data_IF_840389041473
#
_entry.id   IF_840389041473
#
_cell.length_a   1.000
_cell.length_b   1.000
_cell.length_c   1.000
_cell.angle_alpha   90.00
_cell.angle_beta   90.00
_cell.angle_gamma   90.00
#
_symmetry.space_group_name_H-M   'P 1'
#
loop_
_entity.id
_entity.type
_entity.pdbx_description
1 polymer ?
#
# COMPACT_ATOMS: atom_id res chain seq x y z
N UNK A 1 -10.77 -13.16 9.71
CA UNK A 1 -10.28 -12.19 10.23
C UNK A 1 -8.96 -11.78 9.61
N UNK A 2 -8.89 -11.12 8.74
CA UNK A 2 -7.43 -11.41 8.23
C UNK A 2 -7.07 -9.79 8.13
N UNK A 3 -6.32 -9.72 9.34
CA UNK A 3 -5.60 -8.43 9.97
C UNK A 3 -4.70 -7.74 9.08
N UNK A 4 -4.71 -7.11 8.28
CA UNK A 4 -3.62 -6.34 7.99
C UNK A 4 -2.99 -5.27 8.61
N UNK A 5 -1.51 -5.25 8.50
CA UNK A 5 -0.77 -4.00 9.16
C UNK A 5 -1.28 -2.70 9.05
N UNK A 6 -2.11 -2.35 10.02
CA UNK A 6 -2.24 -0.69 9.99
C UNK A 6 -1.10 0.35 10.66
N UNK A 7 -0.46 1.19 10.12
CA UNK A 7 0.40 2.24 10.86
C UNK A 7 -0.37 3.56 10.41
N UNK A 8 0.31 4.23 11.32
CA UNK A 8 -0.03 6.17 11.03
C UNK A 8 1.00 6.76 11.01
N UNK A 9 1.57 7.69 9.78
CA UNK A 9 2.42 8.06 9.67
C UNK A 9 2.36 9.43 9.23
N UNK A 10 2.64 10.25 10.03
CA UNK A 10 2.88 11.65 9.60
C UNK A 10 1.04 12.51 9.38
N UNK A 11 -0.06 11.90 10.01
CA UNK A 11 -1.00 12.09 9.75
C UNK A 11 -1.08 11.67 8.97
N UNK A 12 -1.13 10.66 8.10
CA UNK A 12 -1.60 9.56 6.95
C UNK A 12 -1.45 8.20 7.86
N UNK A 13 -2.82 7.46 7.17
CA UNK A 13 -3.45 6.16 7.40
C UNK A 13 -1.92 5.25 6.14
N UNK A 14 -1.54 4.21 6.84
CA UNK A 14 -0.95 3.49 5.83
C UNK A 14 -1.05 1.80 6.27
N UNK A 15 -2.06 0.79 5.14
CA UNK A 15 -2.17 0.13 5.38
C UNK A 15 -1.78 -1.09 4.54
N UNK A 16 -1.47 -2.37 4.91
CA UNK A 16 -1.14 -3.65 4.19
C UNK A 16 0.34 -3.22 4.21
N UNK A 17 1.10 -3.92 2.99
CA UNK A 17 2.39 -4.27 2.58
C UNK A 17 2.62 -2.41 1.66
N UNK A 18 2.94 -1.89 2.28
CA UNK A 18 3.29 -0.72 1.09
C UNK A 18 4.45 -0.36 1.50
N UNK A 19 5.47 -0.17 0.36
CA UNK A 19 6.85 -0.62 0.07
C UNK A 19 6.88 1.00 0.31
N UNK A 20 8.51 1.20 0.87
CA UNK A 20 8.91 2.34 1.69
C UNK A 20 9.00 3.48 0.48
N UNK A 21 9.41 3.13 -0.72
CA UNK A 21 9.13 4.00 -1.60
C UNK A 21 7.88 5.39 -1.61
N UNK A 22 6.71 4.73 -1.83
CA UNK A 22 5.42 5.27 -1.64
C UNK A 22 5.07 6.17 -0.63
N UNK A 23 5.15 5.44 0.66
CA UNK A 23 5.41 6.32 1.71
C UNK A 23 5.89 7.35 1.70
N UNK A 24 7.73 7.83 1.20
CA UNK A 24 8.65 8.53 0.83
C UNK A 24 7.54 9.83 0.01
N UNK A 25 6.97 9.23 -0.53
CA UNK A 25 6.28 10.09 -1.70
C UNK A 25 5.31 10.59 -1.45
N UNK A 26 4.44 9.85 -0.43
CA UNK A 26 3.03 10.23 0.41
C UNK A 26 3.63 11.27 1.54
N UNK A 27 4.90 10.88 2.14
CA UNK A 27 5.33 12.39 3.01
C UNK A 27 6.13 13.58 2.17
N UNK A 28 6.19 13.36 1.10
CA UNK A 28 7.02 14.17 0.03
C UNK A 28 6.04 15.03 -0.59
N UNK A 29 5.00 14.67 -1.01
CA UNK A 29 4.06 15.36 -2.25
C UNK A 29 2.61 16.13 -1.10
N UNK A 30 2.59 15.31 -0.18
CA UNK A 30 1.51 15.33 1.30
C UNK A 30 0.22 15.95 0.61
N UNK A 31 -0.22 14.50 -0.45
CA UNK A 31 -1.56 14.90 -1.47
C UNK A 31 -2.88 14.94 -0.18
N UNK A 32 -4.19 15.56 -0.68
CA UNK A 32 -5.30 15.79 0.37
C UNK A 32 -6.01 14.07 0.40
N UNK A 33 -5.03 13.42 0.76
CA UNK A 33 -5.40 12.01 1.32
C UNK A 33 -5.69 11.60 2.73
N UNK A 34 -6.21 10.34 2.94
CA UNK A 34 -6.14 10.07 4.50
C UNK A 34 -4.88 8.99 5.06
N UNK A 35 -4.93 8.36 3.54
CA UNK A 35 -3.88 7.77 3.95
C UNK A 35 -3.87 6.48 2.20
N UNK A 36 -3.02 5.72 2.79
CA UNK A 36 -2.62 4.42 1.48
C UNK A 36 -2.85 3.14 1.85
N UNK A 37 -3.51 2.46 1.00
CA UNK A 37 -3.42 0.67 1.33
C UNK A 37 -2.86 0.46 -0.07
N UNK A 38 -2.52 -0.99 0.82
CA UNK A 38 -1.83 -1.86 -0.62
C UNK A 38 -2.16 -3.38 -0.14
N UNK A 39 -3.51 -3.89 -0.94
CA UNK A 39 -4.44 -4.68 -0.83
C UNK A 39 -3.57 -5.85 -1.32
N UNK A 40 -2.28 -5.89 -1.37
CA UNK A 40 -1.36 -7.07 -2.41
C UNK A 40 -0.84 -8.15 -0.79
N UNK A 41 -1.84 -8.94 -0.64
CA UNK A 41 -0.48 -10.49 -0.46
C UNK A 41 0.14 -10.69 -1.60
N UNK A 42 1.72 -10.60 -1.95
CA UNK A 42 2.18 -11.29 -2.38
C UNK A 42 2.57 -12.89 -2.50
N UNK A 43 1.70 -13.69 -3.12
CA UNK A 43 2.22 -15.14 -3.49
C UNK A 43 3.86 -14.87 -3.53
N UNK A 44 4.67 -15.18 -2.76
CA UNK A 44 5.94 -15.13 -2.83
C UNK A 44 6.90 -15.48 -1.26
N UNK A 45 6.02 -15.86 -0.40
CA UNK A 45 6.97 -15.91 1.20
C UNK A 45 8.12 -17.22 0.59
N UNK A 46 9.69 -16.74 0.91
CA UNK A 46 10.26 -17.38 0.88
C UNK A 46 10.45 -19.00 1.28
N UNK A 47 10.81 -19.72 0.28
CA UNK A 47 10.30 -21.38 0.25
C UNK A 47 9.30 -21.78 -0.78
N UNK A 48 8.48 -20.99 -1.58
CA UNK A 48 7.97 -20.93 -2.85
C UNK A 48 8.89 -20.56 -3.77
N UNK A 49 9.58 -20.88 -4.12
CA UNK A 49 10.65 -20.81 -5.64
C UNK A 49 9.62 -21.50 -7.28
N UNK A 50 8.59 -20.94 -6.87
CA UNK A 50 7.58 -21.21 -8.13
C UNK A 50 7.88 -19.75 -9.28
N UNK A 51 7.94 -20.32 -10.72
CA UNK A 51 7.78 -19.74 -11.79
C UNK A 51 7.17 -17.82 -12.31
N UNK A 52 6.61 -18.02 -10.92
CA UNK A 52 5.30 -16.72 -11.28
C UNK A 52 6.25 -15.36 -10.65
N UNK A 53 5.73 -14.59 -11.65
CA UNK A 53 6.90 -13.23 -11.54
C UNK A 53 5.71 -12.42 -10.14
N UNK A 54 6.74 -11.58 -9.49
CA UNK A 54 6.14 -10.81 -8.89
C UNK A 54 4.72 -10.24 -8.59
N UNK A 55 3.69 -10.88 -8.00
CA UNK A 55 2.18 -10.43 -8.20
C UNK A 55 2.18 -8.96 -8.21
N UNK A 56 1.08 -8.31 -9.56
CA UNK A 56 1.29 -6.84 -9.78
C UNK A 56 0.40 -6.70 -8.61
N UNK A 57 0.66 -5.93 -7.49
CA UNK A 57 -0.06 -5.05 -6.98
C UNK A 57 -0.24 -3.48 -6.63
N UNK A 58 -1.09 -2.81 -6.57
CA UNK A 58 -1.64 -1.54 -6.87
C UNK A 58 -1.46 -1.06 -5.17
N UNK A 59 -0.88 -0.05 -5.08
CA UNK A 59 -0.35 1.15 -3.88
C UNK A 59 -2.23 2.02 -4.22
N UNK A 60 -3.25 1.75 -3.01
CA UNK A 60 -4.23 2.54 -3.42
C UNK A 60 -4.27 3.97 -2.47
N UNK A 61 -4.55 5.34 -2.57
CA UNK A 61 -5.02 6.11 -1.53
C UNK A 61 -6.73 6.49 -1.39
N UNK A 62 -6.70 6.54 -0.62
CA UNK A 62 -8.12 6.95 -0.04
C UNK A 62 -8.45 8.83 0.64
N UNK A 63 -8.91 8.53 0.49
CA UNK A 63 -9.41 9.97 1.15
C UNK A 63 -10.22 10.27 2.37
N UNK A 64 -10.94 11.39 3.23
CA UNK A 64 -11.94 11.46 4.06
C UNK A 64 -13.47 10.92 3.19
N UNK A 65 -13.59 11.11 2.23
CA UNK A 65 -15.11 11.05 1.70
C UNK A 65 -14.76 9.65 1.36
N UNK A 66 -13.66 8.59 0.82
CA UNK A 66 -14.09 7.41 1.05
C UNK A 66 -13.81 6.83 -0.37
N UNK A 67 -13.27 8.50 -0.89
CA UNK A 67 -13.21 7.83 -2.68
C UNK A 67 -11.05 7.56 -2.63
N UNK A 68 -11.08 6.44 -3.42
CA UNK A 68 -10.00 5.26 -3.51
C UNK A 68 -10.11 6.24 -5.25
N UNK A 69 -7.85 6.13 -5.31
CA UNK A 69 -7.58 6.49 -6.11
C UNK A 69 -6.57 5.61 -6.07
N UNK A 70 -5.83 4.81 -7.53
CA UNK A 70 -4.44 4.63 -7.70
C UNK A 70 -3.16 5.18 -7.13
N UNK A 71 -2.91 4.74 -6.03
CA UNK A 71 -1.45 5.88 -6.03
C UNK A 71 0.11 5.39 -6.84
N UNK A 72 0.26 4.14 -7.12
CA UNK A 72 1.19 3.26 -7.50
C UNK A 72 0.89 2.50 -8.22
N UNK A 73 1.77 1.21 -9.03
CA UNK A 73 1.58 0.06 -9.88
C UNK A 73 2.63 -0.11 -9.67
N UNK A 74 3.02 -1.53 -8.92
CA UNK A 74 4.26 -2.35 -8.92
C UNK A 74 4.03 -3.76 -9.59
#
# INVERSE_FOLDING_TARGET
>A
MRSFPSARIGGYVVEGHVPAGDIRRLLAERPPVMGISAPGMPLGSPGMEGPSPAEFYQVMSFDAEGKTQVFAGH
#
